data_IF_573788340256
#
_entry.id   IF_573788340256
#
_cell.length_a   1.000
_cell.length_b   1.000
_cell.length_c   1.000
_cell.angle_alpha   90.00
_cell.angle_beta   90.00
_cell.angle_gamma   90.00
#
_symmetry.space_group_name_H-M   'P 1'
#
loop_
_entity.id
_entity.type
_entity.pdbx_description
1 polymer ?
#
# COMPACT_ATOMS: atom_id res chain seq x y z
N UNK A 1 -0.47 -16.71 5.19
CA UNK A 1 -0.81 -15.09 5.44
C UNK A 1 -2.25 -14.75 4.84
N UNK A 2 -2.53 -14.92 2.74
CA UNK A 2 -3.86 -14.46 2.62
C UNK A 2 -4.80 -15.66 3.01
N UNK A 3 -4.31 -16.93 2.88
CA UNK A 3 -5.15 -18.03 3.47
C UNK A 3 -6.56 -17.81 1.85
N UNK A 4 -7.74 -18.27 2.11
CA UNK A 4 -9.05 -18.10 0.88
C UNK A 4 -9.41 -16.90 0.91
N UNK A 5 -9.03 -15.68 1.53
CA UNK A 5 -9.70 -14.33 1.43
C UNK A 5 -9.50 -13.84 -0.09
N UNK A 6 -10.41 -13.30 -0.25
CA UNK A 6 -10.66 -12.79 -1.44
C UNK A 6 -9.31 -11.31 -1.96
N UNK A 7 -9.02 -11.65 -2.93
CA UNK A 7 -7.43 -10.28 -3.16
C UNK A 7 -8.09 -9.65 -3.97
N UNK A 8 -7.80 -7.96 -3.70
CA UNK A 8 -8.12 -6.78 -4.36
C UNK A 8 -7.01 -6.68 -4.92
N UNK A 9 -7.17 -5.91 -6.34
CA UNK A 9 -5.88 -6.01 -7.04
C UNK A 9 -6.48 -4.93 -8.14
N UNK A 10 -5.54 -3.72 -8.42
CA UNK A 10 -5.60 -2.75 -9.27
C UNK A 10 -4.60 -3.20 -10.70
N UNK A 11 -5.42 -3.85 -11.74
CA UNK A 11 -4.58 -4.27 -12.66
C UNK A 11 -3.98 -5.90 -12.37
N UNK A 12 -5.36 -6.23 -11.79
CA UNK A 12 -4.63 -7.94 -11.45
C UNK A 12 -4.27 -8.69 -12.17
N UNK A 13 -4.30 -8.91 -13.96
CA UNK A 13 -4.15 -9.77 -14.46
C UNK A 13 -1.83 -9.53 -14.48
N UNK A 14 -1.34 -8.49 -14.50
CA UNK A 14 0.04 -7.77 -14.30
C UNK A 14 0.76 -8.63 -12.97
N UNK A 15 -0.29 -8.03 -11.72
CA UNK A 15 0.42 -8.89 -10.43
C UNK A 15 -0.04 -10.31 -10.27
N UNK A 16 -1.10 -10.76 -11.00
CA UNK A 16 -1.15 -12.43 -10.72
C UNK A 16 -0.40 -13.20 -11.51
N UNK A 17 0.09 -12.98 -12.51
CA UNK A 17 0.92 -13.32 -13.38
C UNK A 17 2.60 -13.47 -12.98
N UNK A 18 2.37 -12.10 -12.22
CA UNK A 18 3.53 -12.04 -11.97
C UNK A 18 4.05 -13.25 -10.50
N UNK A 19 3.29 -13.05 -9.44
CA UNK A 19 3.27 -13.85 -8.51
C UNK A 19 2.70 -15.03 -8.59
N UNK A 20 2.08 -15.86 -9.49
CA UNK A 20 2.58 -17.12 -9.66
C UNK A 20 3.52 -17.64 -10.44
N UNK A 21 4.33 -16.89 -11.79
CA UNK A 21 5.70 -17.49 -12.06
C UNK A 21 6.49 -17.57 -10.42
N UNK A 22 6.83 -15.97 -9.46
CA UNK A 22 7.69 -16.37 -8.73
C UNK A 22 6.87 -17.82 -7.65
N UNK A 23 5.99 -17.80 -7.51
CA UNK A 23 5.48 -19.29 -6.73
C UNK A 23 5.40 -20.24 -7.41
N UNK A 24 5.70 -20.33 -8.81
CA UNK A 24 6.09 -21.67 -9.72
C UNK A 24 7.52 -21.94 -9.53
N UNK A 25 8.75 -20.73 -9.75
CA UNK A 25 10.03 -20.41 -9.44
C UNK A 25 10.16 -21.25 -8.06
N UNK A 26 9.45 -21.21 -7.18
CA UNK A 26 9.88 -21.34 -5.34
C UNK A 26 8.99 -22.72 -5.57
N UNK A 27 8.69 -23.81 -6.85
CA UNK A 27 7.87 -25.07 -6.20
C UNK A 27 6.46 -24.98 -5.79
N UNK A 28 5.81 -24.15 -5.31
CA UNK A 28 4.54 -23.89 -4.98
C UNK A 28 3.51 -23.70 -5.63
N UNK A 29 2.37 -23.98 -5.99
CA UNK A 29 1.11 -24.09 -6.41
C UNK A 29 0.66 -22.44 -6.59
N UNK A 30 -0.31 -22.18 -8.17
CA UNK A 30 -0.59 -20.75 -8.21
C UNK A 30 -1.41 -20.55 -7.20
N UNK A 31 -1.90 -19.52 -7.37
CA UNK A 31 -2.61 -18.91 -6.03
C UNK A 31 -4.20 -19.10 -6.90
N UNK A 32 -4.93 -19.59 -5.93
CA UNK A 32 -6.89 -20.32 -6.13
C UNK A 32 -7.87 -18.95 -5.44
N UNK A 33 -7.31 -17.81 -5.02
CA UNK A 33 -7.64 -17.14 -4.38
C UNK A 33 -8.91 -16.81 -5.04
N UNK A 34 -9.85 -16.09 -4.98
CA UNK A 34 -11.21 -14.81 -5.53
C UNK A 34 -10.07 -13.96 -5.72
N UNK A 35 -10.24 -12.91 -6.91
CA UNK A 35 -9.40 -11.76 -7.46
C UNK A 35 -10.24 -10.92 -7.93
N UNK A 36 -10.73 -9.94 -7.60
CA UNK A 36 -11.14 -8.65 -7.59
C UNK A 36 -10.59 -7.53 -8.43
N UNK A 37 -10.59 -7.55 -9.75
CA UNK A 37 -9.85 -6.33 -10.20
C UNK A 37 -10.95 -4.69 -9.88
N UNK A 38 -9.89 -4.18 -9.89
CA UNK A 38 -10.51 -2.42 -9.62
C UNK A 38 -10.81 -1.84 -10.90
N UNK A 39 -9.89 -1.91 -11.89
CA UNK A 39 -9.94 -1.52 -13.17
C UNK A 39 -11.33 -1.88 -14.26
N UNK A 40 -11.19 -3.40 -14.11
CA UNK A 40 -12.44 -4.03 -14.58
C UNK A 40 -14.01 -3.08 -13.89
N UNK A 41 -14.35 -2.80 -12.86
CA UNK A 41 -15.17 -2.11 -12.03
C UNK A 41 -15.22 -0.49 -12.26
N UNK A 42 -13.82 -0.22 -12.17
CA UNK A 42 -13.67 1.24 -12.64
C UNK A 42 -14.20 2.13 -13.83
N UNK A 43 -13.41 0.65 -14.82
CA UNK A 43 -14.10 1.16 -16.52
C UNK A 43 -15.68 1.09 -16.80
N UNK A 44 -16.14 0.13 -15.81
CA UNK A 44 -17.46 0.28 -15.40
C UNK A 44 -18.19 1.77 -15.33
N UNK A 45 -18.19 1.85 -14.57
CA UNK A 45 -18.52 3.50 -13.70
C UNK A 45 -17.90 4.60 -14.47
N UNK A 46 -16.63 4.67 -14.85
CA UNK A 46 -15.92 5.73 -15.80
C UNK A 46 -15.91 4.93 -17.02
N UNK A 47 -17.04 4.60 -18.19
CA UNK A 47 -16.95 4.30 -19.57
C UNK A 47 -15.86 5.18 -20.11
N UNK A 48 -14.20 4.93 -20.67
CA UNK A 48 -14.12 5.91 -21.67
C UNK A 48 -13.01 6.72 -21.06
N UNK A 49 -12.92 6.92 -19.51
CA UNK A 49 -12.59 7.34 -18.82
C UNK A 49 -10.86 7.01 -18.53
N UNK A 50 -9.78 7.71 -18.09
CA UNK A 50 -8.41 6.90 -17.31
C UNK A 50 -8.69 6.46 -15.87
N UNK A 51 -8.47 5.28 -15.29
CA UNK A 51 -9.11 4.60 -14.86
C UNK A 51 -7.76 3.97 -13.56
N UNK A 52 -6.05 4.89 -13.94
CA UNK A 52 -5.45 4.93 -12.76
C UNK A 52 -5.77 5.23 -11.68
N UNK A 53 -4.75 4.41 -10.46
CA UNK A 53 -5.51 5.24 -9.22
C UNK A 53 -5.22 6.42 -8.60
N UNK A 54 -4.19 7.02 -9.14
CA UNK A 54 -4.67 8.32 -8.96
C UNK A 54 -5.60 9.30 -9.36
N UNK A 55 -6.19 8.92 -10.77
CA UNK A 55 -7.11 9.29 -11.35
C UNK A 55 -8.67 9.26 -10.95
N UNK A 56 -8.71 8.14 -9.96
CA UNK A 56 -9.96 7.13 -9.64
C UNK A 56 -9.68 8.25 -8.15
N UNK A 57 -9.14 8.09 -7.65
CA UNK A 57 -8.27 8.92 -6.87
C UNK A 57 -9.36 10.41 -6.51
N UNK A 58 -8.68 10.98 -7.34
CA UNK A 58 -9.82 12.34 -8.02
C UNK A 58 -10.80 12.39 -8.24
N UNK A 59 -11.15 11.39 -9.17
CA UNK A 59 -12.81 11.15 -9.24
C UNK A 59 -13.87 10.90 -7.83
N UNK A 60 -13.20 9.81 -7.02
CA UNK A 60 -13.80 9.45 -6.19
C UNK A 60 -13.26 10.14 -4.71
N UNK A 61 -12.69 11.74 -4.93
CA UNK A 61 -12.34 12.42 -3.84
C UNK A 61 -11.56 11.57 -2.43
N UNK A 62 -11.37 10.41 -3.16
CA UNK A 62 -10.02 10.35 -2.10
C UNK A 62 -8.85 11.00 -1.94
N UNK A 63 -8.41 11.29 -1.00
CA UNK A 63 -7.34 12.27 -0.28
C UNK A 63 -6.08 11.48 -1.26
N UNK A 64 -5.29 11.58 -1.98
CA UNK A 64 -4.09 11.34 -2.63
C UNK A 64 -2.52 11.82 -1.59
N UNK A 65 -2.77 11.13 -0.53
CA UNK A 65 -1.49 11.37 0.36
C UNK A 65 0.43 10.84 -0.36
N UNK A 66 0.21 10.36 -1.53
CA UNK A 66 0.94 10.64 -2.39
C UNK A 66 1.85 11.28 -2.35
N UNK A 67 2.79 12.15 -1.51
CA UNK A 67 3.63 13.36 -1.86
C UNK A 67 4.92 12.73 -2.85
N UNK A 68 4.91 12.83 -4.05
CA UNK A 68 5.72 11.95 -5.11
C UNK A 68 6.69 11.06 -4.52
N UNK A 69 5.81 10.19 -3.61
CA UNK A 69 6.75 8.97 -3.51
C UNK A 69 5.70 7.84 -3.38
N UNK A 70 5.88 6.65 -3.88
CA UNK A 70 5.87 5.30 -4.17
C UNK A 70 6.18 4.52 -3.41
N UNK A 71 5.12 3.76 -2.29
CA UNK A 71 4.92 2.93 -1.49
C UNK A 71 3.94 2.13 -1.77
N UNK A 72 4.36 0.96 -1.56
CA UNK A 72 3.70 -0.56 -1.38
C UNK A 72 2.79 -0.50 -0.74
N UNK A 73 2.79 -0.10 0.93
CA UNK A 73 1.75 0.18 1.76
C UNK A 73 0.68 1.34 1.82
N UNK A 74 1.71 2.50 0.88
CA UNK A 74 0.70 3.36 0.83
C UNK A 74 -0.33 3.49 -0.55
N UNK A 75 0.30 2.55 -1.59
CA UNK A 75 -0.53 2.25 -2.68
C UNK A 75 -1.75 1.18 -2.05
N UNK A 76 -1.50 0.09 -1.41
CA UNK A 76 -2.46 -0.69 -0.93
C UNK A 76 -3.81 0.18 -0.41
N UNK A 77 -2.95 1.08 0.81
CA UNK A 77 -4.24 2.23 1.17
C UNK A 77 -5.10 2.95 0.93
N UNK A 78 -4.43 3.49 -0.37
CA UNK A 78 -5.11 4.09 -1.14
C UNK A 78 -5.96 3.11 -1.93
N UNK A 79 -5.50 1.72 -2.72
CA UNK A 79 -6.18 1.36 -3.30
C UNK A 79 -7.63 0.93 -2.40
N UNK A 80 -7.79 0.82 -1.07
CA UNK A 80 -8.89 -0.17 -0.08
C UNK A 80 -9.58 1.31 -0.32
N UNK A 81 -9.16 2.32 0.36
CA UNK A 81 -9.97 3.50 -0.37
C UNK A 81 -11.14 4.00 -1.63
N UNK A 82 -10.24 3.85 -2.50
CA UNK A 82 -10.77 3.52 -3.73
C UNK A 82 -11.86 2.39 -3.84
N UNK A 83 -11.22 1.15 -3.66
CA UNK A 83 -12.19 0.23 -3.46
C UNK A 83 -13.67 0.63 -2.84
N UNK A 84 -13.53 0.75 -1.83
CA UNK A 84 -14.75 1.13 -0.68
C UNK A 84 -15.23 2.10 -1.25
N UNK A 85 -15.14 2.98 -2.08
CA UNK A 85 -15.91 4.01 -2.66
C UNK A 85 -16.30 3.95 -4.23
N UNK A 86 -15.63 3.12 -4.91
CA UNK A 86 -16.49 2.29 -6.09
C UNK A 86 -17.22 1.18 -5.76
N UNK A 87 -17.38 0.47 -4.90
CA UNK A 87 -18.64 -0.36 -4.46
C UNK A 87 -19.21 0.12 -3.36
N UNK A 88 -19.13 0.94 -2.73
CA UNK A 88 -20.56 1.33 -1.81
C UNK A 88 -21.65 2.74 -2.07
N UNK A 89 -20.90 3.35 -3.72
CA UNK A 89 -21.22 4.38 -4.32
C UNK A 89 -21.41 5.60 -3.66
N UNK A 90 -21.77 6.28 -4.12
CA UNK A 90 -21.81 7.94 -3.43
C UNK A 90 -22.99 7.81 -2.32
N UNK A 91 -23.30 7.19 -1.25
CA UNK A 91 -24.25 7.40 -0.21
C UNK A 91 -24.03 8.41 0.18
N UNK A 92 -24.63 9.68 -0.41
CA UNK A 92 -25.02 10.77 0.42
C UNK A 92 -25.36 10.13 1.96
N UNK A 93 -24.72 11.56 2.98
CA UNK A 93 -24.63 10.41 4.12
C UNK A 93 -26.53 10.81 4.53
N UNK A 94 -27.04 9.71 4.86
CA UNK A 94 -28.83 9.80 4.88
C UNK A 94 -28.38 9.92 6.35
N UNK A 95 -28.36 10.92 6.70
CA UNK A 95 -28.80 11.62 8.01
C UNK A 95 -29.96 11.24 8.88
N UNK A 96 -30.17 10.13 9.07
CA UNK A 96 -31.42 9.33 9.57
C UNK A 96 -30.35 9.28 11.30
N UNK A 97 -31.42 10.17 11.73
CA UNK A 97 -31.41 9.87 13.67
C UNK A 97 -30.35 10.67 13.96
N UNK A 98 -30.92 11.75 15.33
CA UNK A 98 -30.05 12.26 16.41
C UNK A 98 -29.53 10.84 17.25
N UNK A 99 -28.47 10.55 17.07
CA UNK A 99 -27.91 9.88 18.04
C UNK A 99 -26.10 10.20 17.70
N UNK A 100 -25.33 10.64 18.73
CA UNK A 100 -24.05 10.93 18.81
C UNK A 100 -23.38 10.01 18.59
N UNK A 101 -23.15 9.51 16.89
CA UNK A 101 -21.99 9.27 16.67
C UNK A 101 -20.74 10.08 16.74
N UNK A 102 -20.00 9.93 17.06
CA UNK A 102 -18.32 10.70 17.01
C UNK A 102 -18.15 10.50 15.73
N UNK A 103 -18.20 12.54 15.07
CA UNK A 103 -18.10 12.58 13.83
C UNK A 103 -16.44 11.66 13.87
N UNK A 104 -16.33 10.83 12.42
CA UNK A 104 -15.28 10.83 12.25
C UNK A 104 -15.06 11.91 11.53
N UNK A 105 -14.31 12.72 12.67
CA UNK A 105 -13.32 14.03 11.15
C UNK A 105 -12.11 13.32 10.69
N UNK A 106 -12.30 13.47 9.17
CA UNK A 106 -11.19 12.98 7.96
C UNK A 106 -9.87 13.54 8.19
N UNK A 107 -9.57 14.65 9.45
CA UNK A 107 -8.50 15.08 9.44
C UNK A 107 -7.71 14.70 10.60
N UNK A 108 -8.43 12.85 10.96
CA UNK A 108 -7.56 12.37 12.19
C UNK A 108 -7.41 10.76 11.87
N UNK A 109 -7.38 10.87 10.72
CA UNK A 109 -7.18 9.18 10.12
C UNK A 109 -6.08 9.89 9.88
N UNK A 110 -4.66 10.13 10.29
CA UNK A 110 -3.13 9.58 9.72
C UNK A 110 -3.17 8.57 10.43
N UNK A 111 -3.30 7.45 10.27
CA UNK A 111 -2.77 6.30 10.90
C UNK A 111 -1.72 6.48 10.84
N UNK A 112 -1.10 6.52 12.22
CA UNK A 112 0.15 7.11 13.14
C UNK A 112 1.12 6.14 12.73
N UNK A 113 1.21 6.09 11.38
CA UNK A 113 2.25 5.36 10.66
C UNK A 113 3.95 6.22 11.51
N UNK A 114 4.25 7.40 11.59
CA UNK A 114 5.12 7.66 12.73
C UNK A 114 5.34 6.87 13.74
N UNK A 115 4.49 6.74 14.33
CA UNK A 115 4.37 5.83 15.44
C UNK A 115 4.85 4.46 14.82
N UNK A 116 4.53 3.69 14.01
CA UNK A 116 5.18 2.50 13.78
C UNK A 116 6.24 2.44 12.81
N UNK A 117 6.93 3.76 12.53
CA UNK A 117 8.19 3.69 12.06
C UNK A 117 9.21 4.40 13.06
N UNK A 118 8.58 4.89 14.13
CA UNK A 118 9.48 5.08 15.24
C UNK A 118 9.37 4.38 16.86
N UNK A 119 8.79 3.15 16.68
CA UNK A 119 9.02 1.62 17.14
C UNK A 119 10.25 1.49 16.74
N UNK A 120 11.05 1.11 18.30
CA UNK A 120 12.90 0.46 17.72
C UNK A 120 11.96 -0.72 17.19
N UNK A 121 12.95 -0.76 16.11
CA UNK A 121 13.02 -2.32 15.89
C UNK A 121 13.34 -3.51 16.76
N UNK A 122 13.05 -4.02 17.46
CA UNK A 122 13.55 -5.53 17.98
C UNK A 122 14.52 -5.75 16.67
N UNK A 123 15.93 -5.50 17.59
CA UNK A 123 17.00 -5.94 16.28
C UNK A 123 16.68 -7.40 16.54
N UNK A 124 16.41 -8.18 14.88
CA UNK A 124 16.00 -9.28 14.06
C UNK A 124 17.05 -9.80 13.80
N UNK A 125 18.30 -9.40 14.13
CA UNK A 125 19.59 -9.88 13.30
C UNK A 125 20.40 -9.00 13.93
N UNK A 126 21.59 -10.23 14.67
CA UNK A 126 22.96 -9.47 15.33
C UNK A 126 24.02 -9.57 14.15
N UNK A 127 24.51 -7.92 13.53
CA UNK A 127 25.93 -8.00 12.87
C UNK A 127 26.97 -9.14 13.45
N UNK A 128 27.78 -9.31 12.58
CA UNK A 128 28.93 -10.07 12.66
C UNK A 128 29.83 -8.83 12.56
N UNK A 129 31.04 -9.32 13.68
CA UNK A 129 32.04 -8.76 13.84
C UNK A 129 32.79 -8.08 12.53
N UNK A 130 32.32 -9.31 11.50
CA UNK A 130 33.06 -9.30 10.08
C UNK A 130 32.82 -8.40 9.88
N UNK A 131 31.31 -8.27 9.15
CA UNK A 131 30.13 -7.34 8.66
C UNK A 131 30.34 -6.22 8.32
N UNK A 132 30.50 -5.84 10.10
CA UNK A 132 30.26 -4.11 10.51
C UNK A 132 32.13 -4.03 10.02
N UNK A 133 33.54 -4.51 10.30
CA UNK A 133 34.22 -3.68 9.74
C UNK A 133 34.62 -3.77 8.31
N UNK A 134 33.99 -4.58 7.42
CA UNK A 134 33.54 -4.41 6.11
C UNK A 134 33.02 -3.29 5.51
N UNK A 135 31.74 -3.10 6.32
CA UNK A 135 30.88 -2.18 5.61
C UNK A 135 31.75 -1.04 6.68
N UNK A 136 32.09 -0.63 7.63
CA UNK A 136 32.95 0.31 7.78
C UNK A 136 34.11 0.97 7.46
N UNK A 137 34.90 0.00 6.49
CA UNK A 137 35.69 0.04 5.61
C UNK A 137 35.03 0.42 3.63
N UNK A 138 33.77 0.06 3.81
CA UNK A 138 32.89 0.55 2.36
C UNK A 138 33.03 2.08 2.86
N UNK A 139 32.28 1.78 3.49
CA UNK A 139 32.07 3.78 4.03
C UNK A 139 32.84 4.42 4.36
N UNK A 140 33.94 4.38 4.59
CA UNK A 140 35.41 4.86 4.21
C UNK A 140 35.72 5.27 2.94
N UNK A 141 35.71 4.28 2.22
CA UNK A 141 35.86 4.88 0.63
C UNK A 141 35.02 5.66 0.17
N UNK A 142 34.01 5.52 0.25
CA UNK A 142 32.85 6.18 -0.50
C UNK A 142 32.75 7.96 0.32
N UNK A 143 33.64 9.03 -1.29
CA UNK A 143 33.59 9.94 -0.57
C UNK A 143 32.14 10.67 -0.50
N UNK A 144 31.60 11.40 -0.04
CA UNK A 144 30.49 12.44 0.54
C UNK A 144 29.40 11.49 1.26
N UNK A 145 30.01 10.43 1.45
CA UNK A 145 28.41 8.95 2.24
C UNK A 145 27.90 9.70 3.37
N UNK A 146 26.69 9.70 3.33
CA UNK A 146 25.57 10.09 4.09
C UNK A 146 25.73 9.42 5.67
N UNK A 147 26.48 8.66 5.79
CA UNK A 147 27.08 7.90 7.10
C UNK A 147 27.61 8.27 7.57
N UNK A 148 28.73 9.24 6.93
CA UNK A 148 29.48 10.68 7.89
C UNK A 148 28.57 11.37 8.68
N UNK A 149 27.47 11.63 8.36
CA UNK A 149 26.73 12.99 8.86
C UNK A 149 25.51 12.20 9.77
N UNK A 150 25.74 11.04 10.49
CA UNK A 150 24.78 10.18 11.44
C UNK A 150 26.00 9.81 12.22
N UNK A 151 26.71 10.59 13.33
CA UNK A 151 27.06 10.26 14.52
C UNK A 151 26.46 10.99 15.42
#
# INVERSE_FOLDING_TARGET
FIKDDTIIIHNAEFDTNFINKELQNCGFNKIKNSIIDTIKIAKKEFPGQTVNLDSLCKKLNVVNIRQNYHGALLDATLLSKVYLRLTTGKQENFHLTNNKTKQFNDNQDTCDYKKFFLSPRKELMSLSDNERTLHESFTKEMKNSLWEKIK
#
